data_IF_796703012388
#
_entry.id   IF_796703012388
#
_cell.length_a   1.000
_cell.length_b   1.000
_cell.length_c   1.000
_cell.angle_alpha   90.00
_cell.angle_beta   90.00
_cell.angle_gamma   90.00
#
_symmetry.space_group_name_H-M   'P 1'
#
loop_
_entity.id
_entity.type
_entity.pdbx_description
1 polymer ?
#
# COMPACT_ATOMS: atom_id res chain seq x y z
N UNK A 1 -1.05 17.13 -14.38
CA UNK A 1 -0.09 18.07 -14.62
C UNK A 1 -0.04 18.81 -13.58
N UNK A 2 -1.35 19.60 -12.79
CA UNK A 2 -1.95 20.34 -12.31
C UNK A 2 -1.15 20.34 -10.73
N UNK A 3 -1.16 19.15 -10.10
CA UNK A 3 -0.70 18.64 -8.98
C UNK A 3 0.84 18.39 -9.03
N UNK A 4 1.70 18.28 -10.28
CA UNK A 4 2.74 18.33 -10.43
C UNK A 4 3.86 19.87 -9.93
N UNK A 5 3.01 20.89 -10.93
CA UNK A 5 3.63 22.25 -10.27
C UNK A 5 2.94 23.30 -9.17
N UNK A 6 2.02 22.72 -8.51
CA UNK A 6 1.56 22.76 -6.86
C UNK A 6 2.90 22.49 -6.03
N UNK A 7 3.10 20.89 -5.87
CA UNK A 7 4.12 20.75 -5.17
C UNK A 7 5.60 21.34 -5.58
N UNK A 8 5.72 21.94 -6.81
CA UNK A 8 7.07 22.41 -7.04
C UNK A 8 7.55 23.44 -6.61
N UNK A 9 5.53 24.16 -6.79
CA UNK A 9 5.26 25.79 -6.04
C UNK A 9 5.77 25.86 -4.10
N UNK A 10 5.28 24.66 -3.96
CA UNK A 10 5.34 24.38 -2.43
C UNK A 10 6.97 24.57 -1.93
N UNK A 11 7.45 24.07 -2.39
CA UNK A 11 9.66 23.80 -2.65
C UNK A 11 10.01 25.28 -2.48
N UNK A 12 9.37 26.45 -3.06
CA UNK A 12 10.12 27.74 -3.66
C UNK A 12 9.49 29.20 -2.77
N UNK A 13 8.90 28.75 -1.47
CA UNK A 13 7.69 29.49 -1.13
C UNK A 13 8.98 30.18 0.26
N UNK A 14 9.28 31.16 0.38
CA UNK A 14 10.14 32.25 1.54
C UNK A 14 9.36 31.73 2.88
N UNK A 15 9.79 31.54 4.03
CA UNK A 15 9.62 30.85 5.24
C UNK A 15 8.33 31.81 5.68
N UNK A 16 8.47 33.12 5.01
CA UNK A 16 7.47 34.23 5.71
C UNK A 16 5.54 33.89 5.18
N UNK A 17 5.52 32.94 4.12
CA UNK A 17 4.21 32.74 3.22
C UNK A 17 4.14 31.55 4.38
N UNK A 18 4.73 30.88 4.68
CA UNK A 18 4.15 29.80 5.51
C UNK A 18 3.56 30.38 7.07
N UNK A 19 3.96 31.56 7.47
CA UNK A 19 3.56 32.59 8.70
C UNK A 19 2.38 32.98 8.28
N UNK A 20 2.30 33.41 7.25
CA UNK A 20 1.23 34.37 6.62
C UNK A 20 -0.55 33.58 6.61
N UNK A 21 0.07 32.05 5.68
CA UNK A 21 -0.97 30.97 5.92
C UNK A 21 -1.58 30.73 7.23
N UNK A 22 -0.67 30.74 8.33
CA UNK A 22 -1.02 30.18 9.67
C UNK A 22 -2.50 31.18 10.33
N UNK A 23 -1.82 32.54 10.12
CA UNK A 23 -2.42 33.60 10.60
C UNK A 23 -3.75 33.80 9.72
N UNK A 24 -3.56 33.69 8.47
CA UNK A 24 -4.97 33.68 7.99
C UNK A 24 -5.92 32.59 7.93
N UNK A 25 -5.82 31.58 8.46
CA UNK A 25 -6.40 30.49 8.68
C UNK A 25 -6.75 30.18 10.42
N UNK A 26 -6.09 31.03 11.20
CA UNK A 26 -6.77 31.24 12.58
C UNK A 26 -7.77 32.77 12.34
N UNK A 27 -7.48 33.02 11.35
CA UNK A 27 -9.11 34.11 11.32
C UNK A 27 -10.37 33.81 10.68
N UNK A 28 -10.26 32.47 9.63
CA UNK A 28 -11.24 31.91 9.05
C UNK A 28 -12.01 30.70 10.05
N UNK A 29 -13.42 31.23 10.24
CA UNK A 29 -14.20 30.21 10.96
C UNK A 29 -13.59 28.57 10.03
N UNK A 30 -13.94 27.70 10.69
CA UNK A 30 -13.41 26.48 10.48
C UNK A 30 -14.56 25.72 9.42
N UNK A 31 -15.67 25.88 9.41
CA UNK A 31 -16.77 25.63 8.88
C UNK A 31 -17.56 26.53 7.93
N UNK A 32 -16.54 27.28 6.98
CA UNK A 32 -17.32 28.15 5.92
C UNK A 32 -17.11 27.37 4.45
N UNK A 33 -18.42 26.56 4.29
CA UNK A 33 -18.48 26.17 2.82
C UNK A 33 -18.89 27.30 1.43
N UNK A 34 -18.55 28.48 2.65
CA UNK A 34 -19.00 29.34 1.05
C UNK A 34 -17.22 29.52 0.59
N UNK A 35 -16.95 30.73 -0.40
CA UNK A 35 -15.81 30.99 -0.99
C UNK A 35 -14.85 31.81 0.03
N UNK A 36 -13.83 31.89 0.72
CA UNK A 36 -13.00 32.88 1.22
C UNK A 36 -12.50 34.14 0.38
N UNK A 37 -12.67 35.32 0.29
CA UNK A 37 -12.37 36.17 -0.65
C UNK A 37 -11.05 36.53 0.21
N UNK A 38 -10.08 35.93 -0.35
CA UNK A 38 -8.39 36.13 0.07
C UNK A 38 -7.75 37.94 0.19
N UNK A 39 -8.65 39.00 -0.75
CA UNK A 39 -8.45 40.20 -0.48
C UNK A 39 -9.06 40.90 0.57
N UNK A 40 -9.90 40.37 1.27
CA UNK A 40 -10.12 41.10 2.11
C UNK A 40 -10.22 40.26 3.88
N UNK A 41 -10.25 38.84 3.63
CA UNK A 41 -9.09 38.17 4.63
C UNK A 41 -7.93 37.99 5.17
N UNK A 42 -7.48 38.04 4.28
CA UNK A 42 -5.88 37.59 4.15
C UNK A 42 -4.94 38.38 3.35
N UNK A 43 -4.73 39.91 3.57
CA UNK A 43 -4.26 40.70 2.17
C UNK A 43 -2.80 40.87 2.25
N UNK A 44 -2.35 39.98 3.06
CA UNK A 44 -0.65 39.59 3.00
C UNK A 44 -0.31 38.69 2.59
N UNK A 45 -1.14 37.59 1.59
CA UNK A 45 -0.95 36.57 1.04
C UNK A 45 -1.97 36.99 -0.03
N UNK A 46 -1.94 37.92 -0.83
CA UNK A 46 -2.32 37.95 -2.35
C UNK A 46 -1.25 38.55 -2.90
N UNK A 47 -0.37 38.96 -2.40
CA UNK A 47 1.15 39.20 -3.21
C UNK A 47 1.79 38.21 -3.42
N UNK A 48 1.80 37.51 -2.74
CA UNK A 48 2.42 35.63 -2.87
C UNK A 48 1.74 34.86 -3.89
N UNK A 49 0.44 34.72 -3.32
CA UNK A 49 -0.65 34.40 -4.24
C UNK A 49 -0.69 34.79 -5.81
N UNK A 50 -0.23 35.80 -6.17
CA UNK A 50 -0.12 36.65 -7.65
C UNK A 50 0.95 36.25 -8.36
N UNK A 51 1.88 36.15 -7.61
CA UNK A 51 3.24 35.97 -7.91
C UNK A 51 3.33 33.61 -8.19
N UNK A 52 2.40 33.23 -7.61
CA UNK A 52 2.15 31.51 -7.44
C UNK A 52 1.61 31.47 -8.61
N UNK A 53 0.35 32.22 -9.44
CA UNK A 53 -0.56 31.93 -10.12
C UNK A 53 -0.69 32.86 -11.22
N UNK A 54 0.17 32.78 -12.17
CA UNK A 54 0.49 33.34 -13.19
C UNK A 54 -0.05 32.93 -14.53
N UNK A 55 -0.79 31.99 -14.34
CA UNK A 55 -1.32 31.00 -15.57
C UNK A 55 -3.30 31.44 -15.26
N UNK A 56 -4.09 31.68 -14.42
CA UNK A 56 -5.33 31.33 -13.98
C UNK A 56 -6.33 32.70 -13.67
N UNK A 57 -6.48 33.13 -14.67
CA UNK A 57 -7.35 34.40 -14.02
C UNK A 57 -8.69 34.22 -13.17
N UNK A 58 -8.18 35.41 -12.58
CA UNK A 58 -9.72 36.43 -11.42
C UNK A 58 -10.01 35.38 -10.23
N UNK A 59 -9.45 34.11 -10.07
CA UNK A 59 -10.31 33.26 -8.97
C UNK A 59 -9.56 33.98 -7.42
N UNK A 60 -9.77 35.08 -6.71
CA UNK A 60 -9.46 35.77 -5.57
C UNK A 60 -10.60 34.88 -4.43
N UNK A 61 -11.00 33.82 -5.09
CA UNK A 61 -12.23 32.92 -3.89
C UNK A 61 -11.62 31.53 -4.08
N UNK A 62 -10.81 31.18 -2.43
CA UNK A 62 -10.66 30.08 -2.32
C UNK A 62 -11.33 29.16 -1.62
N UNK A 63 -11.73 28.07 -1.25
CA UNK A 63 -12.13 27.52 -0.56
C UNK A 63 -11.55 27.14 0.54
N UNK A 64 -12.23 27.30 1.74
CA UNK A 64 -11.43 26.87 3.11
C UNK A 64 -10.67 25.54 3.42
N UNK A 65 -11.30 24.65 2.59
CA UNK A 65 -10.75 23.31 2.75
C UNK A 65 -9.20 23.17 1.84
N UNK A 66 -9.15 23.84 0.83
CA UNK A 66 -7.85 24.04 0.32
C UNK A 66 -7.23 25.22 1.42
N UNK A 67 -7.26 25.61 1.48
CA UNK A 67 -6.12 26.50 2.76
C UNK A 67 -5.90 25.57 3.67
N UNK A 68 -6.68 24.47 4.03
CA UNK A 68 -6.75 23.67 5.11
C UNK A 68 -5.50 22.81 5.29
N UNK A 69 -5.75 22.55 3.94
CA UNK A 69 -5.13 20.93 2.86
C UNK A 69 -3.20 21.53 2.75
N UNK A 70 -3.24 23.07 2.50
CA UNK A 70 -1.90 23.33 2.55
C UNK A 70 -1.50 23.77 3.53
N UNK A 71 -2.34 24.20 5.01
CA UNK A 71 -1.53 24.24 6.13
C UNK A 71 -0.87 22.61 6.82
N UNK A 72 -1.35 22.03 6.45
CA UNK A 72 -1.23 20.67 6.56
C UNK A 72 -0.03 19.94 6.03
N UNK A 73 -0.56 19.97 4.63
CA UNK A 73 1.03 19.81 3.61
C UNK A 73 2.79 20.83 4.24
N UNK A 74 2.17 21.99 4.86
CA UNK A 74 3.24 22.98 5.48
C UNK A 74 3.77 22.70 6.88
N UNK A 75 3.00 21.83 7.45
CA UNK A 75 3.67 21.97 8.96
C UNK A 75 4.58 20.87 8.43
N UNK A 76 6.16 21.27 9.08
CA UNK A 76 7.24 20.51 8.99
C UNK A 76 6.98 18.96 9.00
N UNK A 77 6.82 18.18 8.31
CA UNK A 77 6.84 16.67 8.74
C UNK A 77 7.79 16.33 9.05
N UNK A 78 7.57 15.82 10.59
CA UNK A 78 8.11 15.69 11.66
C UNK A 78 9.36 14.93 11.03
N UNK A 79 10.36 15.27 10.82
CA UNK A 79 11.63 14.61 10.24
C UNK A 79 12.31 14.23 11.68
N UNK A 80 11.51 13.51 12.52
CA UNK A 80 11.95 12.30 13.10
C UNK A 80 12.77 11.69 12.43
N UNK A 81 14.62 11.63 12.18
CA UNK A 81 14.96 11.29 11.20
C UNK A 81 14.42 10.04 10.15
N UNK A 82 13.78 9.79 9.08
CA UNK A 82 13.46 8.61 8.36
C UNK A 82 14.34 7.42 9.00
N UNK A 83 14.37 6.42 9.32
CA UNK A 83 15.73 5.77 10.06
C UNK A 83 15.67 5.14 8.46
N UNK A 84 16.77 5.31 8.17
CA UNK A 84 16.74 5.01 6.64
C UNK A 84 17.90 3.59 6.57
N UNK A 85 18.23 3.24 7.47
CA UNK A 85 18.78 1.85 7.84
C UNK A 85 17.95 0.76 7.76
N UNK A 86 16.22 0.83 7.55
CA UNK A 86 15.37 0.12 7.96
C UNK A 86 14.60 0.44 6.64
N UNK A 87 14.74 1.52 5.70
CA UNK A 87 14.26 1.57 4.42
C UNK A 87 15.47 0.83 3.54
N UNK A 88 16.28 0.84 3.34
CA UNK A 88 17.43 0.01 2.97
C UNK A 88 17.03 -1.50 3.13
N UNK A 89 16.48 -2.08 4.32
CA UNK A 89 16.11 -3.64 4.49
C UNK A 89 14.86 -3.25 3.69
N UNK A 90 14.00 -2.76 3.84
CA UNK A 90 12.47 -2.71 3.09
C UNK A 90 12.41 -3.29 1.33
N UNK A 91 13.91 -2.12 1.25
CA UNK A 91 14.02 -1.84 -0.13
C UNK A 91 14.63 -3.35 -0.81
N UNK A 92 15.78 -3.61 0.11
CA UNK A 92 16.29 -4.78 -0.60
C UNK A 92 15.63 -6.52 -0.07
N UNK A 93 14.42 -6.22 0.47
CA UNK A 93 13.21 -7.23 0.60
C UNK A 93 12.32 -7.29 -0.81
N UNK A 94 11.89 -5.90 -1.12
CA UNK A 94 11.10 -5.53 -2.40
C UNK A 94 11.93 -5.94 -3.94
N UNK A 95 13.42 -5.84 -3.55
CA UNK A 95 14.12 -5.94 -4.35
C UNK A 95 15.18 -6.87 -4.18
N UNK A 96 14.21 -7.90 -3.51
CA UNK A 96 15.08 -9.57 -3.64
C UNK A 96 15.55 -10.51 -5.06
N UNK A 97 16.27 -10.54 -5.66
CA UNK A 97 16.88 -11.05 -6.51
C UNK A 97 16.63 -12.57 -6.88
N UNK A 98 16.04 -13.31 -5.55
CA UNK A 98 15.34 -14.08 -5.87
C UNK A 98 13.95 -14.29 -6.29
N UNK A 99 13.37 -13.11 -5.88
CA UNK A 99 11.59 -12.72 -6.45
C UNK A 99 11.68 -12.59 -8.02
N UNK A 100 13.37 -11.73 -8.17
CA UNK A 100 13.65 -11.81 -9.91
C UNK A 100 13.59 -12.92 -10.57
N UNK A 101 14.30 -14.08 -10.31
CA UNK A 101 14.42 -15.55 -10.17
C UNK A 101 13.54 -16.18 -10.59
N UNK A 102 12.26 -16.00 -9.85
CA UNK A 102 11.27 -16.52 -10.15
C UNK A 102 10.32 -16.16 -10.71
N UNK A 103 10.34 -15.01 -11.03
CA UNK A 103 9.42 -14.12 -12.11
C UNK A 103 10.36 -14.14 -13.42
N UNK A 104 11.69 -14.49 -13.49
CA UNK A 104 12.51 -14.66 -14.91
C UNK A 104 11.71 -16.32 -15.30
N UNK A 105 12.10 -17.48 -14.29
CA UNK A 105 11.60 -18.62 -14.65
C UNK A 105 10.55 -18.82 -14.41
N UNK A 106 8.79 -18.10 -14.48
CA UNK A 106 7.59 -18.06 -14.88
C UNK A 106 7.98 -17.47 -15.94
N UNK A 107 8.73 -16.61 -16.31
CA UNK A 107 8.32 -15.74 -18.14
C UNK A 107 9.18 -17.04 -18.93
N UNK A 108 10.18 -17.27 -18.30
CA UNK A 108 10.96 -18.90 -19.65
C UNK A 108 10.25 -19.58 -19.77
N UNK A 109 9.49 -20.26 -18.36
CA UNK A 109 8.36 -21.15 -18.73
C UNK A 109 7.11 -21.26 -19.50
N UNK A 110 6.76 -19.63 -19.54
CA UNK A 110 5.38 -19.51 -20.36
C UNK A 110 5.97 -19.21 -21.96
N UNK A 111 7.38 -18.86 -21.80
CA UNK A 111 8.18 -18.70 -23.42
C UNK A 111 8.08 -19.99 -23.43
N UNK A 112 8.50 -20.60 -22.77
CA UNK A 112 9.00 -22.60 -23.48
C UNK A 112 7.48 -22.87 -23.91
N UNK A 113 6.45 -22.52 -22.51
CA UNK A 113 5.23 -22.88 -23.41
C UNK A 113 4.64 -22.13 -24.65
N UNK A 114 4.84 -21.10 -25.16
CA UNK A 114 4.88 -20.85 -26.64
C UNK A 114 5.72 -21.43 -27.19
N UNK A 115 6.95 -21.87 -27.20
CA UNK A 115 7.73 -22.41 -28.00
C UNK A 115 6.89 -24.03 -28.02
N UNK A 116 6.70 -24.77 -27.46
CA UNK A 116 6.48 -25.94 -27.36
C UNK A 116 4.72 -26.16 -28.12
N UNK A 117 4.20 -25.01 -28.30
CA UNK A 117 2.92 -24.95 -29.04
C UNK A 117 3.51 -24.68 -30.42
N UNK A 118 4.49 -24.72 -30.81
CA UNK A 118 5.64 -24.73 -32.19
C UNK A 118 5.87 -25.96 -31.93
N UNK A 119 5.20 -26.80 -32.86
CA UNK A 119 5.13 -28.41 -33.45
C UNK A 119 6.49 -28.29 -34.17
N UNK A 120 7.45 -29.56 -34.31
CA UNK A 120 8.31 -29.76 -35.26
C UNK A 120 8.18 -29.30 -36.60
N UNK A 121 6.91 -29.50 -37.09
CA UNK A 121 6.56 -28.60 -38.48
C UNK A 121 5.98 -27.30 -38.54
N UNK A 122 6.10 -26.49 -37.75
CA UNK A 122 6.12 -24.99 -37.44
C UNK A 122 5.97 -24.37 -38.70
N UNK A 123 8.01 -24.76 -38.92
CA UNK A 123 8.07 -23.41 -40.36
C UNK A 123 7.44 -24.29 -41.68
N UNK A 124 7.01 -25.54 -41.40
CA UNK A 124 6.76 -26.33 -42.64
C UNK A 124 4.86 -25.86 -42.87
N UNK A 125 4.11 -25.78 -41.95
CA UNK A 125 2.67 -25.47 -41.43
C UNK A 125 2.41 -23.62 -41.41
N UNK A 126 3.55 -23.06 -41.06
CA UNK A 126 3.65 -21.49 -41.58
C UNK A 126 3.90 -21.22 -42.36
N UNK A 127 4.67 -22.07 -43.50
CA UNK A 127 5.06 -21.49 -44.68
C UNK A 127 3.36 -21.63 -45.56
N UNK A 128 2.33 -22.68 -45.34
CA UNK A 128 1.49 -22.64 -45.86
C UNK A 128 0.14 -22.12 -45.26
N UNK A 129 0.52 -21.01 -44.45
CA UNK A 129 -0.11 -20.26 -43.66
C UNK A 129 0.01 -18.85 -44.48
N UNK A 130 0.98 -18.93 -44.57
CA UNK A 130 1.93 -17.45 -45.04
C UNK A 130 1.86 -17.35 -46.61
N UNK A 131 1.88 -18.69 -47.59
CA UNK A 131 1.96 -18.84 -48.26
C UNK A 131 0.05 -18.75 -49.23
N UNK A 132 -0.91 -19.12 -47.83
CA UNK A 132 -2.09 -18.72 -48.12
C UNK A 132 -2.68 -17.45 -47.64
N UNK A 133 -2.34 -16.42 -47.01
CA UNK A 133 -2.15 -14.90 -46.43
C UNK A 133 -1.53 -14.49 -47.91
N UNK A 134 -0.56 -14.42 -48.29
CA UNK A 134 -0.13 -14.14 -49.74
C UNK A 134 -1.24 -14.11 -50.89
N UNK A 135 -1.39 -15.82 -50.83
CA UNK A 135 -2.56 -15.97 -51.67
C UNK A 135 -3.93 -15.10 -51.78
N UNK A 136 -3.88 -14.27 -50.61
CA UNK A 136 -5.16 -13.54 -50.29
C UNK A 136 -5.10 -12.12 -50.44
N UNK A 137 -5.19 -11.84 -51.71
CA UNK A 137 -4.63 -10.06 -51.78
C UNK A 137 -5.96 -9.40 -50.90
N UNK A 138 -6.16 -9.62 -49.73
CA UNK A 138 -6.97 -9.24 -48.42
C UNK A 138 -7.34 -7.62 -48.81
N UNK A 139 -8.39 -6.97 -49.12
CA UNK A 139 -8.97 -5.46 -49.12
C UNK A 139 -8.36 -4.98 -48.35
N UNK A 140 -8.03 -3.94 -47.90
CA UNK A 140 -7.67 -2.95 -46.83
C UNK A 140 -8.57 -2.86 -45.96
N UNK A 141 -9.49 -2.76 -46.44
CA UNK A 141 -10.80 -2.75 -45.59
C UNK A 141 -11.00 -4.15 -45.24
N UNK A 142 -11.08 -5.37 -45.04
CA UNK A 142 -10.94 -6.66 -44.38
C UNK A 142 -9.62 -6.03 -43.41
N UNK A 143 -8.25 -5.80 -44.22
CA UNK A 143 -7.16 -5.87 -42.88
C UNK A 143 -7.72 -5.18 -42.26
N UNK A 144 -8.26 -3.66 -42.18
CA UNK A 144 -8.77 -2.87 -40.92
C UNK A 144 -9.77 -3.43 -40.32
N UNK A 145 -10.38 -4.39 -40.72
CA UNK A 145 -11.31 -4.61 -39.81
C UNK A 145 -10.37 -5.72 -39.14
N UNK A 146 -9.88 -6.86 -39.09
CA UNK A 146 -8.69 -7.75 -38.92
C UNK A 146 -8.13 -6.70 -37.87
N UNK A 147 -7.43 -6.17 -37.79
CA UNK A 147 -6.44 -5.42 -36.92
C UNK A 147 -7.78 -4.32 -35.60
N UNK A 148 -8.69 -4.26 -36.16
CA UNK A 148 -9.51 -3.63 -34.65
C UNK A 148 -9.92 -4.33 -34.45
N UNK A 149 -10.46 -5.68 -34.86
CA UNK A 149 -10.80 -6.96 -33.77
C UNK A 149 -9.63 -7.36 -33.00
N UNK A 150 -8.02 -7.50 -33.60
CA UNK A 150 -7.24 -7.47 -32.45
C UNK A 150 -6.99 -7.21 -31.80
N UNK A 151 -7.04 -5.75 -31.58
CA UNK A 151 -6.86 -4.41 -31.00
C UNK A 151 -8.31 -4.43 -29.46
N UNK A 152 -9.77 -4.99 -30.32
CA UNK A 152 -10.86 -4.57 -29.20
C UNK A 152 -10.09 -6.49 -28.40
N UNK A 153 -9.88 -7.67 -29.33
CA UNK A 153 -9.64 -8.50 -28.30
C UNK A 153 -8.49 -8.26 -27.05
N UNK A 154 -7.51 -7.28 -27.40
CA UNK A 154 -6.28 -7.34 -26.54
C UNK A 154 -7.22 -5.99 -25.62
N UNK A 155 -7.73 -5.43 -25.65
CA UNK A 155 -8.41 -4.64 -24.67
C UNK A 155 -9.41 -5.41 -23.70
N UNK A 156 -10.35 -6.61 -24.26
CA UNK A 156 -10.83 -7.33 -23.80
C UNK A 156 -10.16 -8.38 -22.74
N UNK A 157 -9.40 -8.42 -23.11
CA UNK A 157 -8.28 -9.38 -22.29
C UNK A 157 -7.51 -8.74 -21.20
N UNK A 158 -6.75 -7.41 -21.76
CA UNK A 158 -6.69 -6.49 -20.62
C UNK A 158 -7.38 -5.78 -19.16
N UNK A 159 -8.73 -6.27 -19.82
CA UNK A 159 -9.98 -5.54 -18.95
C UNK A 159 -10.51 -7.36 -18.08
N UNK A 160 -10.26 -8.43 -18.51
CA UNK A 160 -10.62 -9.58 -17.89
C UNK A 160 -9.44 -9.59 -17.29
N UNK A 161 -8.09 -9.00 -17.37
CA UNK A 161 -6.78 -9.48 -16.01
C UNK A 161 -7.06 -8.36 -15.15
N UNK A 162 -7.32 -7.45 -15.67
CA UNK A 162 -7.71 -6.01 -14.45
C UNK A 162 -8.84 -6.25 -13.27
N UNK A 163 -10.23 -6.80 -14.04
CA UNK A 163 -11.24 -7.42 -13.05
C UNK A 163 -10.41 -8.81 -12.97
N UNK A 164 -9.87 -9.73 -13.04
CA UNK A 164 -9.78 -10.65 -12.16
C UNK A 164 -8.44 -10.53 -11.23
N UNK A 165 -7.42 -9.48 -11.12
CA UNK A 165 -6.76 -8.57 -10.13
C UNK A 165 -7.49 -8.01 -8.98
N UNK A 166 -8.57 -7.37 -9.68
CA UNK A 166 -9.56 -6.82 -8.73
C UNK A 166 -10.27 -8.01 -8.08
N UNK A 167 -11.06 -8.62 -8.63
CA UNK A 167 -11.53 -9.59 -7.69
C UNK A 167 -10.68 -10.37 -6.63
N UNK A 168 -9.59 -10.60 -6.98
CA UNK A 168 -8.12 -10.95 -6.30
C UNK A 168 -7.78 -10.27 -5.09
N UNK A 169 -8.27 -9.49 -5.33
CA UNK A 169 -7.72 -7.96 -4.63
C UNK A 169 -9.05 -7.86 -3.46
N UNK A 170 -10.28 -8.59 -3.58
CA UNK A 170 -11.61 -7.92 -2.80
C UNK A 170 -12.15 -6.66 -3.40
N UNK A 171 -11.93 -6.07 -3.84
CA UNK A 171 -12.11 -4.61 -3.85
C UNK A 171 -13.88 -4.56 -4.04
N UNK A 172 -14.33 -5.71 -4.81
CA UNK A 172 -15.40 -5.72 -4.69
C UNK A 172 -16.84 -6.04 -3.75
N UNK A 173 -16.06 -6.82 -3.10
CA UNK A 173 -16.15 -7.18 -1.89
C UNK A 173 -16.60 -6.22 -0.61
N UNK A 174 -15.48 -5.39 -1.00
CA UNK A 174 -15.40 -3.81 0.07
C UNK A 174 -16.69 -3.23 -0.05
N UNK A 175 -17.17 -2.99 -1.19
CA UNK A 175 -18.24 -2.37 -1.88
C UNK A 175 -19.32 -2.76 -1.94
N UNK A 176 -19.38 -3.91 -1.91
CA UNK A 176 -21.03 -4.73 -1.65
C UNK A 176 -21.90 -5.16 -0.65
N UNK A 177 -20.77 -4.97 0.54
CA UNK A 177 -21.36 -4.83 2.06
C UNK A 177 -21.77 -5.81 2.57
N UNK A 178 -21.85 -7.38 1.89
CA UNK A 178 -21.85 -8.29 2.18
C UNK A 178 -20.44 -8.43 3.00
N UNK A 179 -20.39 -8.72 4.10
CA UNK A 179 -19.44 -9.52 5.10
C UNK A 179 -19.95 -10.72 4.80
N UNK A 180 -18.71 -11.58 3.73
CA UNK A 180 -18.97 -13.15 3.29
C UNK A 180 -17.74 -13.81 4.60
N UNK A 181 -19.21 -14.22 5.95
CA UNK A 181 -18.50 -15.32 6.65
C UNK A 181 -18.52 -16.52 6.29
N UNK A 182 -16.96 -16.81 6.33
CA UNK A 182 -17.12 -17.94 6.00
C UNK A 182 -16.93 -18.38 4.52
N UNK A 183 -15.59 -17.91 4.08
CA UNK A 183 -15.08 -19.23 2.77
C UNK A 183 -13.80 -19.13 3.27
N UNK A 184 -13.20 -20.24 3.79
CA UNK A 184 -11.88 -20.43 3.66
C UNK A 184 -10.82 -19.89 2.43
N UNK A 185 -9.87 -18.96 2.47
CA UNK A 185 -8.89 -18.75 1.85
C UNK A 185 -7.51 -18.83 2.89
N UNK A 186 -6.97 -19.98 2.36
CA UNK A 186 -6.08 -20.88 2.75
C UNK A 186 -5.10 -19.90 1.44
N UNK A 187 -3.99 -19.21 1.94
CA UNK A 187 -3.23 -17.90 1.60
C UNK A 187 -3.91 -16.91 0.77
N UNK A 188 -3.26 -16.18 1.90
CA UNK A 188 -1.76 -15.20 1.59
C UNK A 188 -2.13 -14.61 3.36
N UNK A 189 -1.22 -15.04 3.83
CA UNK A 189 -0.43 -14.37 5.08
C UNK A 189 0.70 -14.01 4.45
N UNK A 190 1.21 -12.95 4.34
CA UNK A 190 2.61 -12.64 3.90
C UNK A 190 3.18 -12.73 5.06
N UNK A 191 3.59 -14.10 5.13
CA UNK A 191 5.38 -14.30 5.79
C UNK A 191 5.85 -13.58 6.94
N UNK A 192 4.66 -13.48 7.98
CA UNK A 192 4.97 -13.96 9.73
C UNK A 192 4.39 -14.86 9.32
N UNK A 193 5.59 -15.93 9.19
CA UNK A 193 5.06 -17.56 9.00
C UNK A 193 4.61 -17.98 10.56
N UNK A 194 3.01 -18.34 10.60
CA UNK A 194 2.95 -19.17 12.10
C UNK A 194 3.90 -20.12 12.13
N UNK A 195 4.31 -20.16 12.87
CA UNK A 195 4.77 -21.52 13.59
C UNK A 195 4.75 -22.91 12.99
N UNK A 196 4.65 -23.15 11.55
CA UNK A 196 4.98 -24.57 11.59
C UNK A 196 6.27 -25.20 12.09
N UNK A 197 6.20 -25.82 13.11
CA UNK A 197 7.08 -26.76 13.52
C UNK A 197 8.67 -26.48 12.95
N UNK A 198 9.14 -25.24 12.92
CA UNK A 198 10.31 -25.58 12.45
C UNK A 198 11.27 -25.90 13.69
N UNK A 199 12.12 -26.98 12.96
CA UNK A 199 13.01 -27.85 14.06
C UNK A 199 14.26 -26.83 13.89
N UNK A 200 14.60 -25.88 13.08
CA UNK A 200 15.51 -25.22 13.21
C UNK A 200 15.50 -23.84 13.97
N UNK A 201 16.77 -23.72 14.39
CA UNK A 201 16.70 -22.61 15.74
C UNK A 201 17.10 -20.86 15.14
N UNK A 202 15.70 -20.75 15.05
CA UNK A 202 15.35 -19.19 14.83
C UNK A 202 16.22 -17.80 15.55
N UNK A 203 16.43 -17.36 14.80
CA UNK A 203 17.37 -16.07 15.36
C UNK A 203 16.23 -15.40 16.11
N UNK A 204 16.90 -14.71 16.87
CA UNK A 204 15.95 -13.65 17.92
C UNK A 204 14.71 -12.73 17.65
N UNK A 205 15.11 -12.28 16.37
CA UNK A 205 13.81 -11.23 16.02
C UNK A 205 12.51 -12.52 15.06
N UNK A 206 13.32 -13.41 15.00
CA UNK A 206 11.91 -14.57 14.17
C UNK A 206 11.22 -15.06 15.18
N UNK A 207 11.69 -15.35 16.46
CA UNK A 207 10.93 -15.98 17.76
C UNK A 207 10.22 -15.38 18.32
N UNK A 208 10.67 -13.32 17.87
CA UNK A 208 9.61 -12.20 18.67
C UNK A 208 8.49 -12.15 17.53
N UNK A 209 8.81 -12.34 16.09
CA UNK A 209 8.01 -12.46 15.49
C UNK A 209 6.47 -13.43 15.83
N UNK A 210 7.54 -14.47 15.72
CA UNK A 210 6.42 -15.91 15.90
C UNK A 210 5.70 -15.48 17.39
N UNK A 211 6.13 -15.59 18.40
CA UNK A 211 5.56 -14.75 19.79
C UNK A 211 4.69 -13.57 19.56
N UNK A 212 4.59 -12.64 18.80
CA UNK A 212 3.55 -12.01 18.51
C UNK A 212 2.62 -12.38 18.18
N UNK A 213 2.46 -12.87 16.80
CA UNK A 213 1.92 -13.74 15.76
C UNK A 213 1.08 -14.66 16.94
N UNK A 214 1.53 -15.74 17.46
CA UNK A 214 0.94 -16.79 18.92
C UNK A 214 0.28 -15.92 19.71
N UNK A 215 0.57 -14.14 20.24
CA UNK A 215 -0.06 -13.63 21.46
C UNK A 215 -1.83 -12.89 20.16
N UNK A 216 -1.15 -12.58 18.86
CA UNK A 216 -2.54 -11.80 18.38
C UNK A 216 -3.50 -13.16 17.70
N UNK A 217 -3.00 -14.35 17.54
CA UNK A 217 -4.08 -15.08 17.19
C UNK A 217 -4.81 -15.75 18.03
N UNK A 218 -4.31 -15.50 19.79
CA UNK A 218 -4.94 -16.39 21.46
C UNK A 218 -5.94 -14.70 21.47
N UNK A 219 -5.18 -13.33 20.80
CA UNK A 219 -6.53 -12.59 21.17
C UNK A 219 -7.64 -12.39 19.96
N UNK A 220 -7.34 -12.90 18.82
CA UNK A 220 -8.26 -13.02 17.66
C UNK A 220 -9.30 -14.08 18.07
N UNK A 221 -8.98 -15.29 18.42
CA UNK A 221 -9.77 -16.28 18.97
C UNK A 221 -10.67 -15.66 19.91
N UNK A 222 -10.28 -14.77 20.91
CA UNK A 222 -11.53 -14.58 21.78
C UNK A 222 -12.27 -13.15 21.88
N UNK A 223 -11.94 -12.45 20.51
CA UNK A 223 -12.72 -11.59 20.06
C UNK A 223 -12.49 -10.25 20.35
N UNK A 224 -11.27 -10.31 21.06
CA UNK A 224 -10.72 -8.78 21.80
C UNK A 224 -9.82 -8.01 20.77
N UNK A 225 -9.61 -8.47 19.59
CA UNK A 225 -8.88 -7.96 18.16
C UNK A 225 -10.07 -8.81 16.70
N UNK A 226 -10.08 -8.03 15.56
CA UNK A 226 -10.74 -8.61 14.18
C UNK A 226 -9.43 -9.42 14.07
N UNK A 227 -10.03 -10.71 13.37
CA UNK A 227 -9.34 -11.71 12.58
C UNK A 227 -8.57 -11.56 11.62
N UNK A 228 -8.72 -9.64 11.00
CA UNK A 228 -8.40 -9.07 9.78
C UNK A 228 -6.68 -9.35 9.48
N UNK A 229 -6.19 -10.40 8.68
CA UNK A 229 -5.30 -10.07 8.39
C UNK A 229 -4.50 -9.20 7.82
N UNK A 230 -4.99 -8.19 7.17
CA UNK A 230 -4.86 -6.59 6.54
C UNK A 230 -4.18 -5.65 7.73
N UNK A 231 -4.76 -5.83 8.82
CA UNK A 231 -4.67 -4.66 10.27
C UNK A 231 -2.99 -5.11 10.61
N UNK A 232 -2.11 -3.38 9.90
CA UNK A 232 -1.44 -3.88 10.76
C UNK A 232 -1.03 -3.64 12.59
N UNK A 233 -0.31 -4.17 12.98
CA UNK A 233 -0.40 -4.19 14.50
C UNK A 233 -0.56 -2.64 15.48
N UNK A 234 0.00 -1.49 14.84
CA UNK A 234 -0.18 -0.13 15.38
C UNK A 234 -2.69 0.17 15.27
N UNK A 235 -3.05 -0.71 13.72
CA UNK A 235 -4.45 -0.62 13.67
C UNK A 235 -5.11 -1.57 14.82
N UNK A 236 -4.80 -3.05 15.03
CA UNK A 236 -5.17 -3.77 16.04
C UNK A 236 -5.49 -3.23 16.86
N UNK A 237 -4.54 -2.18 17.56
CA UNK A 237 -4.25 -1.36 18.79
C UNK A 237 -5.49 -0.41 18.75
N UNK A 238 -5.99 -0.12 17.91
CA UNK A 238 -6.78 0.78 17.94
C UNK A 238 -8.44 0.02 18.12
N UNK A 239 -8.22 -1.58 17.47
CA UNK A 239 -9.47 -2.39 17.35
C UNK A 239 -9.44 -2.95 19.08
N UNK A 240 -8.53 -2.74 19.72
CA UNK A 240 -8.89 -4.08 20.85
C UNK A 240 -9.83 -3.15 21.72
N UNK A 241 -10.64 -4.18 22.15
CA UNK A 241 -11.93 -3.99 22.99
C UNK A 241 -11.19 -4.92 24.31
N UNK A 242 -11.63 -3.69 25.33
CA UNK A 242 -11.56 -4.18 26.71
C UNK A 242 -12.46 -5.41 27.25
N UNK A 243 -11.23 -6.47 26.76
CA UNK A 243 -11.70 -7.73 28.03
C UNK A 243 -11.16 -8.48 28.85
N UNK A 244 -11.86 -8.75 29.95
CA UNK A 244 -11.81 -9.22 31.27
C UNK A 244 -10.55 -10.00 31.52
N UNK A 245 -9.26 -9.33 32.26
CA UNK A 245 -8.75 -9.94 32.24
C UNK A 245 -7.09 -9.59 30.94
N UNK A 246 -7.29 -8.81 30.00
CA UNK A 246 -6.50 -8.37 29.29
C UNK A 246 -6.27 -7.03 29.84
N UNK A 247 -4.77 -6.98 30.13
CA UNK A 247 -4.14 -5.33 30.01
C UNK A 247 -3.49 -4.78 28.77
N UNK A 248 -4.62 -3.75 28.68
CA UNK A 248 -4.00 -2.98 26.83
C UNK A 248 -2.65 -2.76 27.01
N UNK A 249 -2.24 -1.95 28.18
CA UNK A 249 -0.97 -1.18 28.45
C UNK A 249 -0.42 -2.30 27.85
N UNK A 250 -0.15 -3.75 28.97
CA UNK A 250 0.77 -4.84 28.37
C UNK A 250 0.77 -5.32 26.94
N UNK A 251 -0.17 -5.47 26.41
CA UNK A 251 -0.51 -5.25 24.63
C UNK A 251 0.30 -4.18 24.00
N UNK A 252 0.19 -3.07 24.33
CA UNK A 252 0.91 -2.07 23.27
C UNK A 252 2.66 -1.62 24.11
N UNK A 253 2.79 -2.40 24.89
CA UNK A 253 4.23 -2.58 25.32
C UNK A 253 5.02 -3.77 24.33
N UNK A 254 4.02 -4.86 24.32
CA UNK A 254 4.36 -5.44 23.53
C UNK A 254 5.05 -5.31 21.82
N UNK A 255 3.90 -5.35 21.74
CA UNK A 255 3.80 -4.51 20.30
C UNK A 255 4.79 -3.22 20.01
N UNK A 256 5.27 -2.25 20.83
CA UNK A 256 5.87 -1.09 20.78
C UNK A 256 7.02 -1.69 20.76
N UNK A 257 7.68 -2.93 21.82
CA UNK A 257 8.90 -3.64 21.62
C UNK A 257 9.35 -3.99 20.49
N UNK A 258 8.57 -5.12 19.77
CA UNK A 258 8.65 -5.62 18.32
C UNK A 258 8.49 -5.07 17.57
N UNK A 259 7.75 -3.94 16.95
CA UNK A 259 7.93 -3.09 15.93
C UNK A 259 9.11 -3.07 15.67
N UNK A 260 9.91 -2.25 15.91
CA UNK A 260 11.09 -1.61 15.73
C UNK A 260 12.41 -2.77 15.13
N UNK A 261 12.22 -4.31 15.71
CA UNK A 261 12.67 -5.56 16.20
C UNK A 261 12.65 -5.91 14.51
N UNK A 262 10.83 -6.06 14.58
CA UNK A 262 10.79 -7.32 13.43
C UNK A 262 10.52 -6.20 12.14
N UNK A 263 10.25 -4.73 11.97
CA UNK A 263 10.12 -4.53 11.09
C UNK A 263 11.33 -2.90 10.87
N UNK A 264 12.23 -2.84 11.78
CA UNK A 264 12.97 -1.72 11.89
C UNK A 264 14.36 -2.34 11.85
N UNK A 265 14.70 -3.81 11.61
CA UNK A 265 15.86 -4.76 11.79
C UNK A 265 16.70 -4.32 12.88
N UNK A 266 16.27 -3.75 13.96
CA UNK A 266 17.08 -3.34 15.24
C UNK A 266 17.17 -4.60 16.17
N UNK A 267 18.38 -4.54 16.10
CA UNK A 267 19.52 -5.77 16.75
C UNK A 267 18.38 -6.48 18.21
N UNK A 268 18.00 -7.79 18.25
CA UNK A 268 17.61 -7.92 19.19
C UNK A 268 18.76 -8.93 19.98
N UNK A 269 18.85 -8.52 20.99
CA UNK A 269 19.92 -9.25 21.75
C UNK A 269 19.14 -10.34 22.73
N UNK A 270 19.82 -11.07 23.57
CA UNK A 270 18.92 -12.57 24.63
C UNK A 270 18.59 -11.77 25.44
N UNK A 271 18.49 -11.12 26.18
CA UNK A 271 18.30 -10.19 26.83
C UNK A 271 16.49 -9.33 26.51
N UNK A 272 16.50 -9.07 25.87
CA UNK A 272 15.24 -8.43 25.01
C UNK A 272 14.40 -9.81 24.86
N UNK A 273 15.03 -11.00 24.03
CA UNK A 273 14.22 -11.68 23.71
C UNK A 273 13.53 -12.59 24.96
N UNK A 274 14.55 -12.59 26.72
CA UNK A 274 13.89 -13.59 27.50
C UNK A 274 13.53 -12.23 28.37
N UNK A 275 12.81 -11.04 27.92
CA UNK A 275 12.11 -9.94 28.68
C UNK A 275 10.89 -10.20 27.90
N UNK A 276 10.62 -10.03 26.42
CA UNK A 276 9.97 -10.32 25.57
C UNK A 276 9.02 -11.59 25.61
N UNK A 277 9.45 -13.17 25.99
CA UNK A 277 8.84 -13.62 26.57
C UNK A 277 7.85 -13.75 27.32
N UNK A 278 8.81 -13.63 28.36
CA UNK A 278 8.28 -13.16 29.86
C UNK A 278 6.95 -12.76 29.94
N UNK A 279 6.65 -11.64 29.40
CA UNK A 279 5.79 -10.70 29.01
C UNK A 279 4.41 -11.52 27.98
N UNK A 280 5.55 -12.03 27.26
CA UNK A 280 4.28 -12.60 26.25
C UNK A 280 3.37 -13.60 26.98
N UNK A 281 4.26 -14.48 27.74
CA UNK A 281 3.52 -15.57 28.57
C UNK A 281 2.78 -15.22 29.51
N UNK A 282 2.91 -14.06 30.11
CA UNK A 282 2.23 -13.57 31.20
C UNK A 282 0.93 -12.97 30.86
N UNK A 283 0.60 -12.37 29.77
CA UNK A 283 -0.19 -12.12 28.58
C UNK A 283 -1.37 -13.01 28.25
N UNK A 284 -0.21 -14.23 28.07
CA UNK A 284 -1.26 -15.56 27.29
C UNK A 284 -1.65 -16.36 28.79
N UNK A 285 -1.25 -16.76 30.18
CA UNK A 285 -1.08 -16.78 31.06
C UNK A 285 -3.08 -16.16 31.99
N UNK A 286 -2.46 -14.91 31.90
CA UNK A 286 -4.14 -14.06 31.86
C UNK A 286 -5.30 -14.31 31.17
N UNK A 287 -5.15 -14.96 29.93
CA UNK A 287 -6.29 -15.74 28.94
C UNK A 287 -6.89 -16.82 29.93
N UNK A 288 -6.46 -17.44 30.89
CA UNK A 288 -6.78 -18.94 30.76
C UNK A 288 -7.49 -19.25 32.03
N UNK A 289 -7.77 -18.07 32.77
CA UNK A 289 -8.54 -17.75 34.08
C UNK A 289 -9.71 -16.80 33.39
#
# INVERSE_FOLDING_TARGET
MRWLLLYLCCLAMPGHAADAVRDCLSAVPPQSDKPVDLTLACPALVQPWQALVVAQADSHSVQAGQLQFWAKAEQPVRTTALNLSGLDGVLAGIFDPSAEEVRKQWWTRFLQWLDSLKGKDYDTQFQWFSGLLNGMTLSDETLAHLFYGLMALLVLVTLGLVSHELWLAEVFARWSGRRKSGQQADRVLVTASAPSVFSGELSPPQQIAALLAQVVEALAVREAIPRDATLTYRQLLRHLKPTRGLNPAAFTALVATAEPIVFGQQAADAQILAAYRRDAEALLAQQVS
#
